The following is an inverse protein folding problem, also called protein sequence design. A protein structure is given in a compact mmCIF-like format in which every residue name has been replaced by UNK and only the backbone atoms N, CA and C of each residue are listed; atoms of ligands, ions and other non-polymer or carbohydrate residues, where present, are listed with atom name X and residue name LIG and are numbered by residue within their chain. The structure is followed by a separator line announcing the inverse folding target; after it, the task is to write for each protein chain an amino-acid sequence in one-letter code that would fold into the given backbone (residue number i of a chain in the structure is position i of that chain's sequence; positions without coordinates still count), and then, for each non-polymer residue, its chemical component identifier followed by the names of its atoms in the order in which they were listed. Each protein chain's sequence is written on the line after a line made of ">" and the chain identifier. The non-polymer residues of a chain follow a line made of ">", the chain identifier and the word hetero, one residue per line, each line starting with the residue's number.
data_IF_304567892284
#
_entry.id   IF_304567892284
#
_cell.length_a   1.000
_cell.length_b   1.000
_cell.length_c   1.000
_cell.angle_alpha   90.00
_cell.angle_beta   90.00
_cell.angle_gamma   90.00
#
_symmetry.space_group_name_H-M   'P 1'
#
loop_
_entity.id
_entity.type
_entity.pdbx_description
1 polymer ?
#
# COMPACT_ATOMS: atom_id res chain seq x y z
N UNK A 1 46.45 2.44 22.22
CA UNK A 1 45.59 2.91 20.71
C UNK A 1 44.55 1.65 20.93
N UNK A 2 43.15 1.81 21.77
CA UNK A 2 42.60 0.75 21.35
C UNK A 2 41.51 0.55 19.99
N UNK A 3 41.42 -0.02 19.35
CA UNK A 3 40.59 -0.34 18.49
C UNK A 3 39.39 -0.77 18.86
N UNK A 4 38.48 -0.19 19.82
CA UNK A 4 37.00 0.10 20.03
C UNK A 4 36.41 1.59 19.66
N UNK A 5 35.91 1.57 18.63
CA UNK A 5 35.10 2.58 17.96
C UNK A 5 34.60 2.28 16.50
N UNK A 6 34.85 1.95 15.88
CA UNK A 6 33.61 1.20 14.22
C UNK A 6 32.77 0.25 14.49
N UNK A 7 33.07 -0.18 14.81
CA UNK A 7 31.83 -1.62 15.18
C UNK A 7 30.82 -0.87 15.90
N UNK A 8 30.48 -0.15 16.42
CA UNK A 8 29.26 0.21 17.18
C UNK A 8 29.01 1.72 16.38
N UNK A 9 29.45 1.90 15.37
CA UNK A 9 29.20 2.98 14.74
C UNK A 9 28.06 2.64 13.86
N UNK A 10 28.87 1.39 13.10
CA UNK A 10 28.37 0.74 12.23
C UNK A 10 27.43 -0.10 12.65
N UNK A 11 27.39 -1.31 13.56
CA UNK A 11 25.91 -0.88 14.53
C UNK A 11 24.60 -0.21 14.22
N UNK A 12 24.63 0.87 14.64
CA UNK A 12 24.10 1.46 15.31
C UNK A 12 23.20 2.07 13.34
N UNK A 13 24.40 2.52 12.81
CA UNK A 13 24.16 2.99 11.01
C UNK A 13 23.22 2.10 10.52
N UNK A 14 23.23 0.56 10.89
CA UNK A 14 22.42 -0.91 10.22
C UNK A 14 21.04 -0.51 11.35
N UNK A 15 20.76 -0.32 12.30
CA UNK A 15 19.50 -0.26 13.00
C UNK A 15 19.20 1.14 12.32
N UNK A 16 19.91 2.37 12.24
CA UNK A 16 18.77 2.98 12.02
C UNK A 16 18.57 3.06 10.64
N UNK A 17 18.97 2.44 9.73
CA UNK A 17 18.67 2.04 8.13
C UNK A 17 17.45 1.15 8.03
N UNK A 18 17.30 -0.08 8.90
CA UNK A 18 16.21 -1.19 9.08
C UNK A 18 15.11 -0.29 9.74
N UNK A 19 15.14 0.59 10.46
CA UNK A 19 14.14 1.27 11.03
C UNK A 19 13.41 2.71 10.40
N UNK A 20 14.15 2.95 9.27
CA UNK A 20 14.08 4.34 8.35
C UNK A 20 13.33 3.67 7.14
N UNK A 21 13.86 2.24 6.74
CA UNK A 21 13.05 1.10 5.86
C UNK A 21 11.87 1.01 6.76
N UNK A 22 11.26 0.62 7.36
CA UNK A 22 10.72 0.16 7.95
C UNK A 22 9.68 1.42 7.78
N UNK A 23 9.67 2.48 8.56
CA UNK A 23 8.74 3.81 8.36
C UNK A 23 8.51 4.04 6.77
N UNK A 24 9.67 4.16 5.96
CA UNK A 24 9.43 4.12 4.40
C UNK A 24 8.53 3.48 4.05
N UNK A 25 8.64 1.62 4.12
CA UNK A 25 7.43 1.15 3.78
C UNK A 25 6.41 1.09 4.31
N UNK A 26 6.20 1.23 5.73
CA UNK A 26 4.72 1.56 6.53
C UNK A 26 4.22 3.16 5.83
N UNK A 27 4.93 3.69 5.36
CA UNK A 27 4.27 4.77 4.68
C UNK A 27 3.55 4.90 3.07
N UNK A 28 4.29 4.12 2.55
CA UNK A 28 3.87 3.35 1.07
C UNK A 28 2.95 2.78 1.59
N UNK A 29 2.85 1.81 1.91
CA UNK A 29 1.22 0.54 2.81
C UNK A 29 0.09 1.47 2.91
N UNK A 30 0.50 2.68 3.13
CA UNK A 30 -0.44 3.47 3.64
C UNK A 30 -0.56 5.00 2.56
N UNK A 31 -0.03 5.07 2.09
CA UNK A 31 -0.10 6.44 1.26
C UNK A 31 -0.62 6.12 -0.22
N UNK A 32 -0.28 4.93 -0.64
CA UNK A 32 -0.24 4.45 -2.26
C UNK A 32 -2.04 3.93 -2.39
N UNK A 33 -2.47 3.15 -1.07
CA UNK A 33 -3.83 3.38 -1.26
C UNK A 33 -4.79 4.30 -1.38
N UNK A 34 -4.35 5.20 -0.42
CA UNK A 34 -5.35 6.36 -0.47
C UNK A 34 -5.02 7.31 -1.23
N UNK A 35 -3.84 7.05 -1.97
CA UNK A 35 -3.90 8.17 -3.33
C UNK A 35 -4.52 7.52 -4.30
N UNK A 36 -4.19 6.27 -4.65
CA UNK A 36 -4.66 5.72 -6.15
C UNK A 36 -6.33 5.52 -5.80
N UNK A 37 -7.34 5.11 -4.54
CA UNK A 37 -7.91 5.06 -4.68
C UNK A 37 -8.99 6.36 -4.64
N UNK A 38 -8.54 7.62 -4.28
CA UNK A 38 -9.24 8.70 -3.66
C UNK A 38 -8.78 9.68 -5.12
N UNK A 39 -7.75 8.99 -5.89
CA UNK A 39 -7.42 9.67 -7.34
C UNK A 39 -8.41 9.37 -8.23
N UNK A 40 -9.18 8.05 -8.34
CA UNK A 40 -10.07 7.35 -8.88
C UNK A 40 -11.64 7.89 -8.62
N UNK A 41 -11.42 7.70 -7.23
CA UNK A 41 -12.85 8.84 -7.11
C UNK A 41 -12.95 10.40 -7.34
N UNK A 42 -12.19 11.07 -7.21
CA UNK A 42 -12.24 12.56 -7.99
C UNK A 42 -12.19 12.46 -9.38
N UNK A 43 -11.22 12.03 -10.07
CA UNK A 43 -11.41 12.45 -11.49
C UNK A 43 -12.59 10.90 -11.96
N UNK A 44 -13.17 10.26 -11.53
CA UNK A 44 -14.33 9.36 -12.49
C UNK A 44 -15.71 10.13 -11.54
N UNK A 45 -15.48 11.21 -10.59
CA UNK A 45 -16.75 12.09 -10.56
C UNK A 45 -16.60 13.39 -12.12
N UNK A 46 -15.48 13.63 -12.33
CA UNK A 46 -15.26 14.23 -13.41
C UNK A 46 -15.72 13.24 -15.09
N UNK A 47 -16.06 12.30 -14.75
CA UNK A 47 -15.78 11.64 -16.57
C UNK A 47 -14.64 11.19 -16.89
N UNK A 48 -13.51 11.42 -16.26
CA UNK A 48 -12.41 10.84 -16.60
C UNK A 48 -12.06 9.50 -16.28
N UNK A 49 -11.71 8.74 -17.41
CA UNK A 49 -10.59 7.44 -16.96
C UNK A 49 -9.52 7.54 -16.15
N UNK A 50 -9.68 6.88 -15.22
CA UNK A 50 -8.20 6.46 -14.57
C UNK A 50 -8.18 5.16 -14.46
N UNK A 51 -6.99 4.17 -13.89
CA UNK A 51 -6.49 2.92 -13.83
C UNK A 51 -5.14 3.20 -13.41
N UNK A 52 -4.91 2.76 -11.97
CA UNK A 52 -3.42 2.06 -11.25
C UNK A 52 -2.61 0.96 -12.42
N UNK A 53 -1.33 1.29 -12.32
CA UNK A 53 -1.21 -0.21 -12.79
C UNK A 53 -1.17 -1.21 -12.03
N UNK A 54 -1.09 -2.28 -12.79
CA UNK A 54 -1.73 -3.37 -12.17
C UNK A 54 -0.33 -4.00 -11.26
N UNK A 55 1.12 -4.06 -11.26
CA UNK A 55 1.58 -4.40 -10.05
C UNK A 55 1.70 -3.20 -8.65
N UNK A 56 1.26 -1.90 -8.91
CA UNK A 56 0.82 -1.27 -7.52
C UNK A 56 -0.50 -1.65 -7.39
N UNK A 57 -1.58 -1.77 -7.88
CA UNK A 57 -3.05 -2.42 -7.44
C UNK A 57 -2.73 -3.47 -6.95
N UNK A 58 -2.15 -4.63 -7.46
CA UNK A 58 -1.85 -5.78 -6.96
C UNK A 58 -1.22 -6.03 -5.40
N UNK A 59 0.03 -5.19 -5.50
CA UNK A 59 0.86 -4.54 -4.33
C UNK A 59 -0.26 -4.07 -2.93
N UNK A 60 -1.72 -3.18 -3.55
CA UNK A 60 -2.31 -2.39 -2.90
C UNK A 60 -2.85 -3.88 -2.02
N UNK A 61 -3.88 -4.40 -2.69
CA UNK A 61 -4.75 -5.90 -2.57
C UNK A 61 -3.69 -6.83 -1.88
N UNK A 62 -2.78 -7.55 -2.17
CA UNK A 62 -1.82 -7.93 -0.65
C UNK A 62 -1.78 -7.50 0.43
N UNK A 63 -1.88 -6.04 0.60
CA UNK A 63 -1.75 -5.12 1.42
C UNK A 63 -2.66 -5.18 2.33
N UNK A 64 -3.87 -4.35 2.07
CA UNK A 64 -5.43 -3.52 2.67
C UNK A 64 -6.16 -4.85 2.52
N UNK A 65 -6.05 -5.83 1.37
CA UNK A 65 -7.57 -6.89 1.34
C UNK A 65 -6.38 -8.17 1.44
N UNK A 66 -6.01 -8.65 2.82
CA UNK A 66 -4.93 -9.93 3.38
C UNK A 66 -5.81 -11.02 2.66
N UNK A 67 -7.33 -11.53 2.76
CA UNK A 67 -8.00 -12.18 2.07
C UNK A 67 -8.33 -12.28 0.66
N UNK A 68 -7.95 -11.05 -0.08
CA UNK A 68 -8.66 -11.32 -1.59
C UNK A 68 -7.48 -12.62 -2.37
N UNK A 69 -8.42 -12.79 -3.09
CA UNK A 69 -7.91 -14.37 -3.92
C UNK A 69 -7.20 -13.82 -5.38
N UNK A 70 -6.49 -14.26 -5.51
CA UNK A 70 -5.63 -13.80 -6.93
C UNK A 70 -6.34 -13.22 -7.81
N UNK A 71 -6.88 -12.11 -8.53
CA UNK A 71 -7.57 -11.58 -9.94
C UNK A 71 -6.82 -11.72 -10.56
N UNK A 72 -7.49 -12.07 -11.79
CA UNK A 72 -7.31 -12.16 -13.38
C UNK A 72 -6.98 -10.22 -13.44
N UNK A 73 -7.69 -9.29 -13.36
CA UNK A 73 -7.54 -8.05 -13.07
C UNK A 73 -7.35 -7.28 -11.59
N UNK A 74 -6.60 -6.84 -11.20
CA UNK A 74 -5.96 -6.58 -9.68
C UNK A 74 -6.72 -5.16 -9.63
N UNK A 75 -6.92 -4.60 -10.19
CA UNK A 75 -7.50 -3.10 -10.38
C UNK A 75 -8.86 -3.13 -10.27
N UNK A 76 -9.57 -4.28 -11.10
CA UNK A 76 -10.95 -4.05 -10.90
C UNK A 76 -11.23 -4.80 -9.60
N UNK A 77 -10.80 -5.82 -8.87
CA UNK A 77 -10.75 -6.35 -7.83
C UNK A 77 -10.84 -5.20 -6.89
N UNK A 78 -9.40 -4.62 -6.85
CA UNK A 78 -9.29 -3.40 -5.65
C UNK A 78 -10.67 -2.47 -5.63
N UNK A 79 -11.26 -2.18 -6.73
CA UNK A 79 -12.32 -1.37 -6.98
C UNK A 79 -13.72 -2.13 -5.78
N UNK A 80 -13.71 -3.56 -6.11
CA UNK A 80 -14.91 -4.59 -6.12
C UNK A 80 -14.89 -4.11 -4.91
N UNK A 81 -13.69 -4.98 -4.14
CA UNK A 81 -13.39 -5.08 -2.55
C UNK A 81 -13.35 -3.55 -1.76
N UNK A 82 -12.81 -2.46 -2.54
CA UNK A 82 -13.18 -1.26 -1.69
C UNK A 82 -14.72 -0.54 -2.10
N UNK A 83 -15.50 -1.44 -2.34
CA UNK A 83 -17.07 -0.70 -2.69
C UNK A 83 -17.24 0.38 -3.84
N UNK A 84 -16.15 0.43 -4.83
CA UNK A 84 -16.02 0.89 -5.86
C UNK A 84 -16.56 0.68 -7.72
N UNK A 85 -16.49 -0.42 -6.90
CA UNK A 85 -17.30 -0.82 -8.49
C UNK A 85 -19.14 -0.58 -8.52
N UNK A 86 -19.65 -0.59 -9.29
CA UNK A 86 -21.46 -0.57 -9.68
C UNK A 86 -21.73 -1.76 -8.82
N UNK A 87 -20.70 -2.91 -8.71
CA UNK A 87 -21.88 -3.88 -8.02
C UNK A 87 -21.76 -4.20 -6.88
N UNK A 88 -20.60 -3.14 -6.15
CA UNK A 88 -20.12 -2.94 -4.42
C UNK A 88 -20.20 -1.76 -3.84
N UNK A 89 -21.09 -0.96 -5.08
CA UNK A 89 -21.18 0.66 -4.56
C UNK A 89 -21.82 0.28 -3.03
N UNK A 90 -21.56 0.91 -1.92
CA UNK A 90 -21.73 1.23 -0.54
C UNK A 90 -22.09 -0.18 0.29
N UNK A 91 -21.45 -1.51 -0.03
CA UNK A 91 -20.55 -2.18 0.73
C UNK A 91 -19.96 -1.38 1.59
N UNK A 92 -19.94 -2.06 2.63
CA UNK A 92 -19.01 -2.02 3.96
C UNK A 92 -17.84 -2.55 3.81
N UNK A 93 -16.53 -2.46 3.31
CA UNK A 93 -15.20 -3.02 3.37
C UNK A 93 -14.25 -2.20 5.05
N UNK A 94 -13.27 -3.10 5.25
CA UNK A 94 -12.66 -2.97 6.40
C UNK A 94 -10.69 -2.84 5.57
N UNK A 95 -10.12 -1.89 5.90
CA UNK A 95 -8.86 -1.73 5.76
C UNK A 95 -8.44 -2.65 6.99
N UNK A 96 -7.27 -3.36 6.61
CA UNK A 96 -6.24 -4.29 7.56
C UNK A 96 -4.90 -3.55 7.52
N UNK A 97 -4.79 -2.78 8.97
CA UNK A 97 -3.36 -1.70 8.93
C UNK A 97 -2.21 -3.17 9.98
N UNK A 98 -2.41 -4.32 10.07
CA UNK A 98 -1.50 -5.21 10.94
C UNK A 98 -0.11 -4.89 10.48
N UNK A 99 0.60 -4.66 10.93
CA UNK A 99 2.04 -4.37 11.21
C UNK A 99 2.94 -5.96 10.49
N UNK A 100 3.07 -6.10 9.06
CA UNK A 100 3.65 -7.37 9.02
C UNK A 100 5.60 -7.15 8.72
#
# INVERSE_FOLDING_TARGET
>A
MTTESMDGVALAADTLSEVTQDVAESFAAMGIPELILHAFDIVSAHQVSFRADDAIARAVLERIFPQAEPAADPWDELLRLSGRAPETHGTHWRWYSEIR
#
